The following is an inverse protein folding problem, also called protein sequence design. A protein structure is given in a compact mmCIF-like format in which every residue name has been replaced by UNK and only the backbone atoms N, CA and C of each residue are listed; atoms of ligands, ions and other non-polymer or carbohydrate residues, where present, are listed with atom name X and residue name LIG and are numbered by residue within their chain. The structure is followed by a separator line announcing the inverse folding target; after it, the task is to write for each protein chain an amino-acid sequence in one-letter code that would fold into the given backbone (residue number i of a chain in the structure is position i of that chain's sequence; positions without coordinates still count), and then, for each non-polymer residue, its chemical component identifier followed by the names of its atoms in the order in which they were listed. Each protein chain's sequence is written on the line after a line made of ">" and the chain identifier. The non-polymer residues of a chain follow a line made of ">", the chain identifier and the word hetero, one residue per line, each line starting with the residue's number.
data_IF_108483060549
#
_entry.id   IF_108483060549
#
_cell.length_a   1.000
_cell.length_b   1.000
_cell.length_c   1.000
_cell.angle_alpha   90.00
_cell.angle_beta   90.00
_cell.angle_gamma   90.00
#
_symmetry.space_group_name_H-M   'P 1'
#
loop_
_entity.id
_entity.type
_entity.pdbx_description
1 polymer ?
#
# COMPACT_ATOMS: atom_id res chain seq x y z
N UNK A 1 23.52 -13.47 -9.76
CA UNK A 1 24.82 -12.00 -8.97
C UNK A 1 24.05 -11.11 -10.01
N UNK A 2 24.21 -9.45 -9.38
CA UNK A 2 23.89 -8.55 -10.01
C UNK A 2 24.42 -8.02 -11.39
N UNK A 3 24.27 -8.01 -12.44
CA UNK A 3 25.02 -7.25 -13.36
C UNK A 3 26.06 -6.07 -12.92
N UNK A 4 27.07 -5.74 -13.52
CA UNK A 4 28.23 -4.61 -13.47
C UNK A 4 26.82 -3.56 -13.24
N UNK A 5 26.30 -3.41 -14.25
CA UNK A 5 25.51 -2.27 -14.36
C UNK A 5 24.18 -1.97 -14.05
N UNK A 6 23.85 -2.86 -13.18
CA UNK A 6 23.38 -3.06 -12.28
C UNK A 6 23.64 -2.65 -10.55
N UNK A 7 24.97 -2.59 -10.47
CA UNK A 7 25.13 -2.00 -9.65
C UNK A 7 25.39 -1.01 -9.57
N UNK A 8 25.92 -0.63 -10.89
CA UNK A 8 26.45 0.97 -11.01
C UNK A 8 25.39 2.10 -10.56
N UNK A 9 23.92 1.47 -11.50
CA UNK A 9 23.12 2.31 -11.21
C UNK A 9 22.30 2.29 -9.66
N UNK A 10 22.44 1.14 -9.13
CA UNK A 10 22.08 1.29 -7.81
C UNK A 10 23.27 2.24 -6.72
N UNK A 11 24.28 2.07 -7.05
CA UNK A 11 25.33 2.69 -6.30
C UNK A 11 24.69 4.41 -6.99
N UNK A 12 23.93 4.46 -7.98
CA UNK A 12 23.66 6.09 -8.23
C UNK A 12 22.69 6.66 -7.55
N UNK A 13 21.57 5.39 -7.65
CA UNK A 13 20.31 6.10 -7.07
C UNK A 13 20.06 6.26 -5.46
N UNK A 14 21.02 5.27 -5.13
CA UNK A 14 22.17 5.01 -3.37
C UNK A 14 21.96 6.46 -2.71
N UNK A 15 22.90 7.33 -3.73
CA UNK A 15 23.30 8.94 -3.32
C UNK A 15 22.46 9.56 -3.50
N UNK A 16 20.81 9.42 -4.40
CA UNK A 16 20.19 10.69 -4.62
C UNK A 16 18.79 10.29 -4.43
N UNK A 17 18.31 10.46 -3.13
CA UNK A 17 17.43 10.06 -2.26
C UNK A 17 15.67 10.36 -2.96
N UNK A 18 16.14 11.64 -3.53
CA UNK A 18 15.37 12.56 -4.26
C UNK A 18 15.14 12.06 -5.91
N UNK A 19 15.47 11.33 -5.89
CA UNK A 19 15.66 10.26 -7.90
C UNK A 19 16.20 11.23 -8.54
N UNK A 20 16.39 10.97 -10.18
CA UNK A 20 16.99 10.99 -11.03
C UNK A 20 16.27 10.37 -12.09
N UNK A 21 16.56 11.48 -13.70
CA UNK A 21 15.87 11.14 -14.71
C UNK A 21 17.45 10.21 -15.34
N UNK A 22 16.26 9.28 -16.04
CA UNK A 22 16.74 8.62 -17.01
C UNK A 22 18.22 8.93 -17.64
N UNK A 23 18.38 9.92 -17.88
CA UNK A 23 19.62 11.06 -18.75
C UNK A 23 20.62 11.07 -16.97
N UNK A 24 20.49 11.62 -16.16
CA UNK A 24 20.97 11.73 -15.38
C UNK A 24 21.59 10.35 -14.58
N UNK A 25 20.88 9.27 -14.27
CA UNK A 25 21.35 8.10 -14.55
C UNK A 25 22.31 7.83 -15.44
N UNK A 26 21.86 7.75 -16.88
CA UNK A 26 22.78 7.24 -17.42
C UNK A 26 24.38 8.18 -17.79
N UNK A 27 24.21 9.64 -17.27
CA UNK A 27 25.89 10.14 -17.21
C UNK A 27 26.39 9.93 -16.05
N UNK A 28 25.80 9.65 -14.40
CA UNK A 28 26.32 9.44 -13.30
C UNK A 28 26.38 7.77 -13.02
N UNK A 29 25.60 7.01 -13.86
CA UNK A 29 26.48 5.47 -13.83
C UNK A 29 27.11 5.58 -14.93
N UNK A 30 27.68 6.48 -15.54
CA UNK A 30 29.00 6.47 -17.16
C UNK A 30 28.59 5.58 -18.02
N UNK A 31 27.08 5.59 -18.19
CA UNK A 31 26.64 4.14 -19.23
C UNK A 31 26.06 5.07 -20.18
N UNK A 32 25.36 4.27 -21.58
CA UNK A 32 24.84 4.78 -22.73
C UNK A 32 23.11 4.75 -21.93
N UNK A 33 22.57 5.99 -22.49
CA UNK A 33 21.02 6.06 -22.13
C UNK A 33 20.45 5.12 -22.85
N UNK A 34 20.91 4.17 -23.41
CA UNK A 34 20.50 3.01 -24.03
C UNK A 34 20.18 1.70 -22.84
N UNK A 35 21.27 1.64 -22.35
CA UNK A 35 21.93 1.12 -21.28
C UNK A 35 21.15 1.23 -20.11
N UNK A 36 21.06 2.59 -19.47
CA UNK A 36 20.03 3.10 -18.66
C UNK A 36 18.83 2.72 -18.42
N UNK A 37 18.17 2.72 -19.91
CA UNK A 37 16.35 2.14 -20.20
C UNK A 37 16.79 0.91 -19.73
N UNK A 38 17.35 -0.35 -20.01
CA UNK A 38 17.19 -1.69 -20.15
C UNK A 38 17.48 -1.84 -18.69
N UNK A 39 18.37 -1.71 -18.18
CA UNK A 39 18.69 -1.72 -16.87
C UNK A 39 17.80 -1.30 -15.96
N UNK A 40 17.36 -0.28 -15.85
CA UNK A 40 16.13 0.94 -15.15
C UNK A 40 15.03 -0.37 -15.46
N UNK A 41 15.01 -0.55 -16.52
CA UNK A 41 13.25 -1.83 -16.46
C UNK A 41 13.69 -3.00 -15.78
N UNK A 42 14.52 -3.43 -15.90
CA UNK A 42 15.29 -4.90 -15.32
C UNK A 42 14.89 -4.84 -13.88
N UNK A 43 15.38 -3.41 -13.00
CA UNK A 43 15.69 -3.25 -12.05
C UNK A 43 14.35 -3.03 -11.48
N UNK A 44 13.09 -2.71 -11.99
CA UNK A 44 12.04 -2.08 -11.80
C UNK A 44 11.24 -3.13 -11.22
N UNK A 45 11.14 -4.16 -12.68
CA UNK A 45 10.50 -5.48 -12.54
C UNK A 45 11.16 -6.17 -11.84
N UNK A 46 12.32 -6.01 -10.84
CA UNK A 46 13.21 -7.04 -10.06
C UNK A 46 12.61 -6.40 -8.67
N UNK A 47 11.42 -4.91 -8.57
CA UNK A 47 11.17 -4.41 -7.26
C UNK A 47 12.18 -3.90 -6.90
N UNK A 48 13.17 -3.61 -7.21
CA UNK A 48 14.79 -2.91 -6.27
C UNK A 48 14.75 -1.23 -6.68
N UNK A 49 13.77 -1.17 -7.98
CA UNK A 49 13.53 1.00 -8.05
C UNK A 49 12.27 0.91 -8.44
N UNK A 50 11.84 2.27 -8.53
CA UNK A 50 10.77 2.54 -8.81
C UNK A 50 11.01 4.08 -9.23
N UNK A 51 9.61 4.76 -10.25
CA UNK A 51 9.86 6.21 -10.36
C UNK A 51 8.75 6.91 -10.16
N UNK A 52 8.82 8.05 -9.74
CA UNK A 52 8.18 8.93 -9.78
C UNK A 52 7.93 9.91 -11.46
N UNK A 53 6.68 10.49 -11.65
CA UNK A 53 6.27 10.86 -12.54
C UNK A 53 6.22 12.62 -12.54
N UNK A 54 7.03 13.46 -13.01
CA UNK A 54 7.05 14.76 -12.27
C UNK A 54 7.71 15.51 -13.57
N UNK A 55 6.36 15.81 -14.54
CA UNK A 55 5.89 16.37 -16.09
C UNK A 55 6.33 15.29 -16.93
N UNK A 56 7.12 15.22 -18.05
CA UNK A 56 7.55 14.60 -19.08
C UNK A 56 8.41 13.74 -18.66
N UNK A 57 9.04 13.77 -17.56
CA UNK A 57 10.73 12.88 -17.24
C UNK A 57 9.84 12.29 -15.56
N UNK A 58 10.80 11.03 -15.93
CA UNK A 58 10.17 9.91 -14.69
C UNK A 58 11.90 10.18 -13.78
N UNK A 59 11.82 10.54 -12.49
CA UNK A 59 12.75 9.98 -11.71
C UNK A 59 12.53 9.01 -10.96
N UNK A 60 13.69 8.00 -11.44
CA UNK A 60 14.16 6.67 -10.77
C UNK A 60 14.52 7.07 -9.38
N UNK A 61 14.45 6.15 -8.26
CA UNK A 61 14.77 5.68 -6.90
C UNK A 61 14.77 4.62 -6.34
N UNK A 62 15.72 4.24 -5.31
CA UNK A 62 15.34 2.99 -4.83
C UNK A 62 14.07 2.95 -4.29
N UNK A 63 13.28 1.76 -4.73
CA UNK A 63 12.30 0.84 -4.33
C UNK A 63 12.64 0.90 -2.35
N UNK A 64 12.07 1.67 -1.47
CA UNK A 64 12.16 1.51 -0.20
C UNK A 64 11.85 -0.22 0.56
N UNK A 65 12.79 -0.47 1.43
CA UNK A 65 12.32 -1.93 1.61
C UNK A 65 10.98 -2.10 2.18
N UNK A 66 9.83 -1.99 1.64
CA UNK A 66 8.64 -1.91 1.52
C UNK A 66 7.66 -1.35 0.63
N UNK A 67 7.95 -1.15 -0.43
CA UNK A 67 7.12 -0.15 -1.28
C UNK A 67 6.95 -0.90 -2.37
N UNK A 68 8.05 -2.09 -2.87
CA UNK A 68 7.70 -2.65 -4.05
C UNK A 68 6.30 -3.91 -4.75
N UNK A 69 5.44 -3.15 -3.91
CA UNK A 69 4.33 -4.07 -3.89
C UNK A 69 2.71 -3.75 -3.97
N UNK A 70 2.43 -1.80 -4.11
CA UNK A 70 1.47 -1.84 -4.56
C UNK A 70 1.02 -1.47 -5.68
N UNK A 71 -0.32 -2.06 -5.67
CA UNK A 71 -1.13 -2.70 -6.72
C UNK A 71 -1.17 -1.43 -7.69
N UNK A 72 -0.82 -1.33 -8.99
CA UNK A 72 -0.67 0.04 -9.87
C UNK A 72 -2.03 0.86 -10.15
N UNK A 73 -2.64 1.32 -9.02
CA UNK A 73 -4.18 2.09 -9.18
C UNK A 73 -2.98 3.80 -10.31
N UNK A 74 -3.91 4.44 -10.76
CA UNK A 74 -3.61 5.50 -11.42
C UNK A 74 -3.19 6.41 -10.59
N UNK A 75 -2.03 7.61 -11.11
CA UNK A 75 -1.34 8.00 -9.90
C UNK A 75 -2.48 9.22 -8.98
N UNK A 76 -3.27 9.69 -9.71
CA UNK A 76 -4.63 10.46 -9.72
C UNK A 76 -5.51 9.71 -8.73
N UNK A 77 -6.10 8.61 -8.90
CA UNK A 77 -6.74 7.37 -7.74
C UNK A 77 -5.62 7.65 -6.21
N UNK A 78 -4.39 6.90 -6.59
CA UNK A 78 -3.75 6.73 -5.26
C UNK A 78 -3.62 8.15 -4.08
N UNK A 79 -3.91 8.99 -4.98
CA UNK A 79 -3.88 10.22 -3.99
C UNK A 79 -5.27 10.72 -3.54
N UNK A 80 -5.71 10.13 -4.35
CA UNK A 80 -7.64 10.42 -3.38
C UNK A 80 -7.76 9.30 -2.35
N UNK A 81 -7.29 8.12 -2.56
CA UNK A 81 -7.43 7.26 -1.69
C UNK A 81 -6.34 7.75 -0.33
N UNK A 82 -5.70 7.92 -0.76
CA UNK A 82 -4.54 9.07 0.64
C UNK A 82 -5.14 10.43 1.42
N UNK A 83 -5.72 10.99 0.65
CA UNK A 83 -6.81 11.63 1.35
C UNK A 83 -7.56 11.19 2.46
N UNK A 84 -8.57 10.04 1.59
CA UNK A 84 -9.62 9.58 1.83
C UNK A 84 -9.22 8.71 3.62
N UNK A 85 -7.86 8.01 3.57
CA UNK A 85 -7.73 7.73 4.90
C UNK A 85 -7.69 8.72 5.51
N UNK A 86 -6.38 9.70 5.33
CA UNK A 86 -6.47 11.38 6.37
C UNK A 86 -7.41 11.15 6.77
N UNK A 87 -8.57 11.41 6.69
CA UNK A 87 -9.76 11.92 6.83
C UNK A 87 -10.65 10.81 7.26
N UNK A 88 -10.01 9.50 7.31
CA UNK A 88 -10.35 8.54 8.11
C UNK A 88 -10.09 8.93 9.06
N UNK A 89 -8.87 9.06 9.52
CA UNK A 89 -7.76 8.78 10.40
C UNK A 89 -8.30 10.15 11.49
N UNK A 90 -8.48 11.49 11.23
CA UNK A 90 -9.15 12.73 11.66
C UNK A 90 -9.94 12.45 12.41
N UNK A 91 -11.29 11.87 11.61
CA UNK A 91 -12.73 11.54 11.94
C UNK A 91 -12.54 10.80 13.74
N UNK A 92 -12.24 9.48 13.21
CA UNK A 92 -12.47 8.57 13.81
C UNK A 92 -10.81 8.41 15.35
N UNK A 93 -10.11 8.96 15.51
CA UNK A 93 -8.85 9.48 16.21
C UNK A 93 -8.06 8.28 15.77
N UNK A 94 -7.81 7.28 14.82
CA UNK A 94 -6.98 5.96 14.79
C UNK A 94 -5.31 5.95 14.89
N UNK A 95 -5.04 5.27 14.81
CA UNK A 95 -3.57 4.80 15.40
C UNK A 95 -3.00 4.78 13.36
N UNK A 96 -4.29 3.84 13.03
CA UNK A 96 -3.86 3.82 11.55
C UNK A 96 -4.38 3.26 10.74
N UNK A 97 -4.94 3.34 9.46
CA UNK A 97 -5.30 2.26 8.55
C UNK A 97 -4.75 2.33 7.20
N UNK A 98 -5.41 1.23 6.68
CA UNK A 98 -4.88 0.61 5.27
C UNK A 98 -6.03 0.32 4.35
N UNK A 99 -5.89 0.21 3.13
CA UNK A 99 -6.69 -0.64 2.26
C UNK A 99 -5.81 -1.39 1.30
N UNK A 100 -6.30 -2.19 0.92
CA UNK A 100 -5.58 -3.81 0.44
C UNK A 100 -7.29 -4.50 -0.37
N UNK A 101 -6.73 -4.90 -1.29
CA UNK A 101 -7.65 -5.77 -2.12
C UNK A 101 -7.87 -6.88 -1.64
N UNK A 102 -8.76 -7.77 -2.20
CA UNK A 102 -8.88 -8.90 -1.37
C UNK A 102 -8.51 -9.83 -1.25
N UNK A 103 -6.78 -10.10 -2.03
CA UNK A 103 -5.90 -10.72 -1.62
C UNK A 103 -4.77 -10.22 -0.85
N UNK A 104 -5.33 -9.45 -0.15
CA UNK A 104 -4.52 -8.53 0.97
C UNK A 104 -3.07 -7.65 0.29
N UNK A 105 -3.05 -7.48 -0.91
CA UNK A 105 -2.13 -6.27 -1.57
C UNK A 105 -2.49 -5.12 -1.49
N UNK A 106 -1.59 -4.26 -0.94
CA UNK A 106 -1.48 -2.92 -0.32
C UNK A 106 -2.02 -1.96 -1.42
N UNK A 107 -3.01 -1.14 -1.11
CA UNK A 107 -3.05 0.02 -1.87
C UNK A 107 -2.81 0.95 -1.36
N UNK A 108 -2.93 1.49 -0.85
CA UNK A 108 -2.78 2.74 0.10
C UNK A 108 -2.45 2.29 1.58
N UNK A 109 -1.95 3.33 2.67
CA UNK A 109 -1.87 2.86 3.95
C UNK A 109 -1.17 4.07 4.41
N UNK A 110 -1.92 4.59 5.78
CA UNK A 110 -1.29 5.06 6.82
C UNK A 110 -1.38 4.75 8.07
N UNK A 111 0.05 3.99 8.34
CA UNK A 111 0.09 2.61 9.51
C UNK A 111 0.98 3.62 10.07
N UNK A 112 1.80 3.10 11.33
CA UNK A 112 2.74 3.60 12.33
C UNK A 112 4.07 2.61 11.77
N UNK A 113 5.04 3.57 11.83
CA UNK A 113 6.21 3.56 10.92
C UNK A 113 7.08 2.02 11.68
N UNK A 114 6.41 1.20 12.58
CA UNK A 114 6.79 -0.02 12.57
C UNK A 114 6.15 -1.23 12.15
N UNK A 115 4.94 -0.57 11.71
CA UNK A 115 3.83 -1.68 10.61
C UNK A 115 4.05 -1.90 9.65
N UNK A 116 4.21 -3.53 9.31
CA UNK A 116 4.37 -3.04 7.60
C UNK A 116 3.22 -3.54 6.93
N UNK A 117 2.42 -2.50 5.57
CA UNK A 117 1.55 -2.69 5.64
C UNK A 117 0.62 -4.00 4.68
N UNK A 118 2.02 -4.45 3.91
CA UNK A 118 1.51 -5.79 3.20
C UNK A 118 1.45 -7.19 4.15
N UNK A 119 2.21 -7.48 5.52
CA UNK A 119 1.96 -8.44 6.28
C UNK A 119 0.34 -7.91 6.81
N UNK A 120 0.23 -6.53 7.60
CA UNK A 120 -1.35 -6.90 7.51
C UNK A 120 -2.46 -6.66 6.89
N UNK A 121 -1.96 -6.72 5.45
CA UNK A 121 -3.49 -6.66 4.91
C UNK A 121 -3.09 -8.33 4.18
N UNK A 122 -2.14 -9.02 4.28
CA UNK A 122 -1.91 -10.50 3.98
C UNK A 122 -2.71 -11.02 5.45
N UNK A 123 -2.54 -10.86 6.55
CA UNK A 123 -3.36 -11.58 7.42
C UNK A 123 -4.69 -11.35 7.57
N UNK A 124 -4.89 -10.10 7.57
CA UNK A 124 -6.35 -9.54 7.99
C UNK A 124 -7.08 -10.35 6.65
N UNK A 125 -6.78 -10.27 5.49
CA UNK A 125 -7.66 -10.91 4.34
C UNK A 125 -7.64 -12.32 4.20
N UNK A 126 -6.44 -13.16 4.96
CA UNK A 126 -6.83 -13.95 5.25
C UNK A 126 -7.72 -14.42 6.70
N UNK A 127 -7.56 -14.01 7.49
CA UNK A 127 -8.54 -14.08 8.71
C UNK A 127 -9.96 -14.18 8.23
N UNK A 128 -10.49 -13.12 7.48
CA UNK A 128 -11.72 -12.75 6.94
C UNK A 128 -11.80 -14.13 5.73
N UNK A 129 -11.30 -14.81 5.26
CA UNK A 129 -11.19 -15.94 4.48
C UNK A 129 -11.50 -17.42 5.12
N UNK A 130 -10.69 -17.03 6.13
CA UNK A 130 -10.94 -18.18 7.04
C UNK A 130 -12.11 -18.23 7.93
N UNK A 131 -12.47 -16.83 8.32
CA UNK A 131 -13.79 -16.73 9.09
C UNK A 131 -15.09 -16.78 8.56
N UNK A 132 -14.72 -16.60 7.31
CA UNK A 132 -15.88 -16.71 6.30
C UNK A 132 -16.67 -18.06 6.12
N UNK A 133 -15.76 -19.10 6.23
CA UNK A 133 -16.46 -20.55 6.57
C UNK A 133 -17.48 -20.74 7.15
N UNK A 134 -17.05 -20.40 8.82
CA UNK A 134 -17.71 -20.99 9.70
C UNK A 134 -18.88 -20.15 9.73
N UNK A 135 -18.54 -19.20 9.70
CA UNK A 135 -19.74 -17.69 8.96
C UNK A 135 -20.96 -17.89 8.11
N UNK A 136 -20.39 -19.52 6.87
CA UNK A 136 -21.40 -19.17 6.09
C UNK A 136 -22.26 -21.01 6.26
N UNK A 137 -21.07 -21.63 7.17
CA UNK A 137 -22.46 -22.68 7.85
C UNK A 137 -23.48 -22.45 9.05
N UNK A 138 -23.53 -20.86 9.42
CA UNK A 138 -23.59 -20.30 10.45
C UNK A 138 -25.12 -19.37 9.62
N UNK A 139 -25.22 -19.51 8.80
CA UNK A 139 -26.20 -18.88 7.14
C UNK A 139 -25.60 -16.96 7.54
N UNK A 140 -24.06 -16.83 7.90
CA UNK A 140 -23.97 -15.57 8.06
C UNK A 140 -22.97 -15.01 7.33
N UNK A 141 -23.75 -15.18 6.21
CA UNK A 141 -22.81 -14.80 4.79
C UNK A 141 -23.43 -14.04 4.39
N UNK A 142 -22.78 -12.73 3.03
CA UNK A 142 -21.43 -12.66 2.93
C UNK A 142 -20.95 -12.07 4.44
N UNK A 143 -19.71 -13.13 5.17
CA UNK A 143 -18.80 -12.50 6.04
C UNK A 143 -18.19 -10.94 5.16
N UNK A 144 -18.58 -10.10 5.58
CA UNK A 144 -18.29 -8.24 5.64
C UNK A 144 -17.19 -7.98 6.36
N UNK A 145 -16.75 -8.34 7.77
CA UNK A 145 -16.13 -7.34 8.51
C UNK A 145 -15.32 -8.60 9.60
N UNK A 146 -14.09 -8.14 10.05
CA UNK A 146 -13.61 -8.75 11.57
C UNK A 146 -13.40 -7.76 12.11
N UNK A 147 -13.75 -7.85 13.77
CA UNK A 147 -12.92 -7.37 14.97
C UNK A 147 -11.80 -8.15 15.63
N UNK A 148 -11.15 -7.81 15.33
CA UNK A 148 -10.03 -8.15 16.61
C UNK A 148 -9.78 -7.40 17.87
N UNK A 149 -9.87 -7.76 18.86
CA UNK A 149 -9.21 -7.11 19.98
C UNK A 149 -8.39 -7.42 21.10
N UNK A 150 -8.00 -6.99 21.45
CA UNK A 150 -6.30 -6.73 22.45
C UNK A 150 -6.62 -5.80 23.61
N UNK A 151 -5.74 -6.15 24.47
CA UNK A 151 -5.69 -5.21 25.79
C UNK A 151 -5.53 -3.90 25.29
N UNK A 152 -4.49 -3.80 24.56
CA UNK A 152 -4.36 -1.97 23.82
C UNK A 152 -4.99 -1.41 23.16
N UNK A 153 -6.25 -1.90 22.34
CA UNK A 153 -6.76 -1.70 21.15
C UNK A 153 -7.42 -2.54 20.47
N UNK A 154 -7.76 -2.35 19.14
CA UNK A 154 -8.37 -3.07 18.11
C UNK A 154 -8.40 -2.56 16.56
N UNK A 155 -7.87 -3.60 16.10
CA UNK A 155 -8.16 -3.73 14.69
C UNK A 155 -9.53 -3.70 14.04
N UNK A 156 -10.23 -3.33 13.17
CA UNK A 156 -11.34 -2.92 12.50
C UNK A 156 -11.12 -3.31 11.21
N UNK A 157 -11.81 -4.34 10.32
CA UNK A 157 -11.46 -4.88 8.99
C UNK A 157 -12.73 -4.76 8.14
N UNK A 158 -13.00 -4.19 7.29
CA UNK A 158 -14.58 -4.14 6.42
C UNK A 158 -13.71 -4.85 5.32
N UNK A 159 -14.61 -5.35 4.47
CA UNK A 159 -14.30 -5.88 2.79
C UNK A 159 -16.06 -5.33 2.39
N UNK A 160 -15.31 -4.00 1.14
CA UNK A 160 -16.62 -3.78 0.19
C UNK A 160 -16.09 -3.82 -1.02
N UNK A 161 -17.08 -4.87 -1.94
CA UNK A 161 -16.53 -5.11 -3.25
C UNK A 161 -15.05 -5.36 -3.34
N UNK A 162 -14.49 -4.76 -3.76
CA UNK A 162 -12.89 -4.84 -4.44
C UNK A 162 -11.80 -4.99 -3.52
N UNK A 163 -12.32 -4.44 -1.95
CA UNK A 163 -11.38 -3.34 -1.49
C UNK A 163 -11.69 -3.73 -0.20
N UNK A 164 -10.81 -4.03 1.07
CA UNK A 164 -10.70 -4.28 2.62
C UNK A 164 -10.03 -3.06 2.82
N UNK A 165 -10.82 -2.64 3.82
CA UNK A 165 -10.50 -1.16 4.56
C UNK A 165 -10.13 -1.72 5.84
N UNK A 166 -8.86 -1.53 6.45
CA UNK A 166 -8.60 -2.06 7.99
C UNK A 166 -8.23 -0.45 8.99
N UNK A 167 -8.82 -0.39 10.05
CA UNK A 167 -8.33 0.49 10.93
C UNK A 167 -7.94 -0.05 12.01
N UNK A 168 -6.86 0.69 12.86
CA UNK A 168 -6.17 0.41 13.81
C UNK A 168 -6.89 1.55 15.02
N UNK A 169 -6.87 1.24 15.73
CA UNK A 169 -7.22 2.08 17.24
C UNK A 169 -7.29 1.91 18.44
N UNK A 170 -6.73 2.76 19.29
CA UNK A 170 -6.30 2.19 21.21
C UNK A 170 -7.49 2.00 21.53
N UNK A 171 -7.79 1.28 22.65
CA UNK A 171 -8.56 0.76 23.64
C UNK A 171 -9.80 1.73 24.08
N UNK A 172 -9.33 2.79 23.80
CA UNK A 172 -10.19 3.97 24.18
C UNK A 172 -11.15 4.56 23.70
N UNK A 173 -11.03 4.26 22.14
CA UNK A 173 -11.51 4.71 20.78
C UNK A 173 -12.91 4.01 20.85
N UNK A 174 -13.99 4.77 20.61
CA UNK A 174 -15.39 4.07 20.78
C UNK A 174 -15.59 3.13 18.91
N UNK A 175 -15.77 1.75 20.14
CA UNK A 175 -15.87 0.68 18.87
C UNK A 175 -17.46 1.23 17.69
N UNK A 176 -18.03 1.90 18.08
CA UNK A 176 -19.56 1.71 17.39
C UNK A 176 -18.91 2.98 16.50
N UNK A 177 -18.57 4.17 16.93
CA UNK A 177 -17.93 5.03 15.61
C UNK A 177 -16.85 4.90 14.66
N UNK A 178 -16.02 3.73 15.09
CA UNK A 178 -15.24 2.85 14.00
C UNK A 178 -15.89 2.16 13.44
N UNK A 179 -17.19 1.53 13.74
CA UNK A 179 -17.45 0.64 12.51
C UNK A 179 -18.54 1.46 12.13
N UNK A 180 -19.31 2.84 12.28
CA UNK A 180 -19.70 3.53 11.42
C UNK A 180 -18.93 4.00 10.41
N UNK A 181 -18.08 4.44 10.50
CA UNK A 181 -17.08 4.82 9.92
C UNK A 181 -16.10 4.67 9.11
N UNK A 182 -15.71 3.33 9.44
CA UNK A 182 -15.44 2.34 8.51
C UNK A 182 -16.43 1.88 7.12
N UNK A 183 -17.51 2.04 7.30
CA UNK A 183 -18.49 1.18 6.77
C UNK A 183 -18.62 2.40 5.86
N UNK A 184 -18.39 3.90 6.51
CA UNK A 184 -18.92 5.28 5.11
C UNK A 184 -17.55 5.31 4.33
N UNK A 185 -16.37 4.93 5.09
CA UNK A 185 -15.15 5.38 4.22
C UNK A 185 -15.03 4.12 3.44
N UNK A 186 -15.13 2.97 3.72
CA UNK A 186 -15.11 1.66 2.77
C UNK A 186 -15.95 1.86 1.60
N UNK A 187 -17.28 2.24 1.36
CA UNK A 187 -17.77 2.94 0.35
C UNK A 187 -17.55 4.12 -0.63
N UNK A 188 -16.81 5.02 -0.01
CA UNK A 188 -16.46 5.94 -0.98
C UNK A 188 -15.17 5.29 -1.30
N UNK A 189 -14.26 4.39 -0.65
CA UNK A 189 -13.14 3.94 -1.59
C UNK A 189 -13.55 2.94 -2.60
N UNK A 190 -14.50 2.21 -2.36
CA UNK A 190 -14.71 1.30 -3.16
C UNK A 190 -15.16 1.56 -4.80
N UNK A 191 -16.04 2.91 -4.49
CA UNK A 191 -16.50 3.73 -5.70
C UNK A 191 -15.29 4.04 -6.25
N UNK A 192 -13.83 4.48 -6.18
CA UNK A 192 -13.30 4.73 -6.80
C UNK A 192 -12.34 3.30 -7.70
N UNK A 193 -13.08 2.22 -7.41
CA UNK A 193 -12.30 0.94 -8.17
C UNK A 193 -13.79 0.59 -8.58
N UNK A 194 -13.65 0.02 -10.24
CA UNK A 194 -14.56 -0.38 -10.99
C UNK A 194 -14.41 -2.10 -10.74
#
# INVERSE_FOLDING_TARGET
>A
MPSYYEKRILRVLEQHKDGLTTVNVAQKADISKTTALKYLALLREAGKIDFIEVGPSKLWRLTEPGKAKYKHVAPSRTRKIESVLKEFKQSTGLEGSAVVDNEGLTISADLPWDMNPEKIGTFISRILQIGAKPASMSGIDPLKSVILEGEKGRIVARSEGKVLLIAISGKDTPLGMVKLEIEEFAKKISQLFP
#
